data_IF_077364146927
#
_entry.id   IF_077364146927
#
_cell.length_a   1.000
_cell.length_b   1.000
_cell.length_c   1.000
_cell.angle_alpha   90.00
_cell.angle_beta   90.00
_cell.angle_gamma   90.00
#
_symmetry.space_group_name_H-M   'P 1'
#
loop_
_entity.id
_entity.type
_entity.pdbx_description
1 polymer ?
#
# COMPACT_ATOMS: atom_id res chain seq x y z
N UNK A 1 14.05 7.57 -11.10
CA UNK A 1 12.67 8.20 -11.10
C UNK A 1 11.54 7.45 -11.18
N UNK A 2 10.59 6.95 -10.28
CA UNK A 2 9.56 6.28 -10.09
C UNK A 2 8.53 6.02 -11.31
N UNK A 3 7.99 5.38 -11.83
CA UNK A 3 6.76 5.36 -13.00
C UNK A 3 5.99 4.43 -12.53
N UNK A 4 4.79 4.45 -11.99
CA UNK A 4 3.86 4.20 -11.82
C UNK A 4 2.57 4.16 -12.72
N UNK A 5 2.03 2.94 -13.17
CA UNK A 5 0.40 3.07 -13.54
C UNK A 5 -0.24 1.91 -12.47
N UNK A 6 -1.58 2.60 -12.36
CA UNK A 6 -2.27 1.41 -11.15
C UNK A 6 -3.99 1.43 -11.92
N UNK A 7 -4.31 0.65 -11.97
CA UNK A 7 -5.56 0.57 -12.10
C UNK A 7 -6.53 1.50 -10.71
N UNK A 8 -7.71 2.16 -10.87
CA UNK A 8 -7.86 3.12 -9.95
C UNK A 8 -9.00 2.19 -9.04
N UNK A 9 -9.16 0.64 -9.08
CA UNK A 9 -9.78 -0.06 -8.66
C UNK A 9 -8.66 -0.62 -7.08
N UNK A 10 -7.82 -1.07 -7.66
CA UNK A 10 -6.36 -1.46 -7.15
C UNK A 10 -5.63 -0.22 -6.04
N UNK A 11 -5.72 0.91 -6.60
CA UNK A 11 -5.35 1.95 -5.38
C UNK A 11 -6.42 2.56 -4.76
N UNK A 12 -8.24 2.12 -4.94
CA UNK A 12 -9.14 2.55 -3.71
C UNK A 12 -9.36 1.14 -3.08
N UNK A 13 -8.80 -0.07 -3.31
CA UNK A 13 -8.79 -1.48 -2.27
C UNK A 13 -7.73 -1.17 -1.35
N UNK A 14 -5.93 -0.35 -1.63
CA UNK A 14 -5.12 -0.30 -0.76
C UNK A 14 -5.49 0.90 -0.58
N UNK A 15 -6.76 1.73 -0.57
CA UNK A 15 -6.61 3.57 0.41
C UNK A 15 -7.87 2.65 1.73
N UNK A 16 -8.63 1.80 1.04
CA UNK A 16 -9.81 1.29 1.88
C UNK A 16 -9.71 0.60 3.32
N UNK A 17 -8.64 0.19 2.74
CA UNK A 17 -7.61 -1.14 4.03
C UNK A 17 -7.01 -0.40 5.17
N UNK A 18 -6.17 0.76 4.41
CA UNK A 18 -4.84 1.19 5.51
C UNK A 18 -5.98 2.22 5.96
N UNK A 19 -7.07 2.79 5.48
CA UNK A 19 -7.82 3.39 6.54
C UNK A 19 -9.00 3.18 7.68
N UNK A 20 -8.97 2.09 7.49
CA UNK A 20 -8.86 1.31 9.09
C UNK A 20 -8.49 1.19 10.14
N UNK A 21 -7.45 1.49 9.66
CA UNK A 21 -5.68 1.53 10.29
C UNK A 21 -5.22 2.70 11.03
N UNK A 22 -5.10 3.23 10.23
CA UNK A 22 -4.04 5.02 9.83
C UNK A 22 -4.88 6.07 9.07
N UNK A 23 -4.59 6.96 9.40
CA UNK A 23 -5.05 8.43 8.65
C UNK A 23 -3.93 8.76 7.69
N UNK A 24 -2.60 8.23 8.03
CA UNK A 24 -1.70 8.29 7.31
C UNK A 24 -0.49 7.22 6.89
N UNK A 25 -0.46 6.86 6.44
CA UNK A 25 0.78 5.42 5.64
C UNK A 25 1.84 5.91 4.77
N UNK A 26 2.78 5.50 5.35
CA UNK A 26 3.80 5.47 4.47
C UNK A 26 3.78 4.46 2.93
N UNK A 27 3.80 4.75 1.67
CA UNK A 27 3.82 4.19 0.76
C UNK A 27 5.51 3.70 0.43
N UNK A 28 6.06 2.65 0.41
CA UNK A 28 7.76 2.34 0.15
C UNK A 28 7.54 1.12 -1.04
N UNK A 29 8.09 2.12 -2.14
CA UNK A 29 8.23 1.43 -3.51
C UNK A 29 9.42 0.49 -3.72
N UNK A 30 9.76 -0.40 -4.11
CA UNK A 30 10.98 -1.20 -3.87
C UNK A 30 10.79 -2.11 -5.45
N UNK A 31 11.63 -2.83 -5.47
CA UNK A 31 12.11 -4.06 -6.45
C UNK A 31 10.86 -4.78 -6.73
N UNK A 32 10.22 -5.60 -5.13
CA UNK A 32 9.15 -6.75 -5.85
C UNK A 32 7.72 -5.87 -5.64
N UNK A 33 7.36 -4.65 -5.68
CA UNK A 33 6.25 -3.86 -5.65
C UNK A 33 6.11 -3.11 -4.49
N UNK A 34 4.97 -2.55 -4.24
CA UNK A 34 4.52 -1.78 -3.13
C UNK A 34 4.41 -1.91 -1.50
N UNK A 35 5.17 -1.88 -0.46
CA UNK A 35 5.38 -2.31 0.54
C UNK A 35 4.09 -1.29 1.30
N UNK A 36 3.66 -1.60 2.17
CA UNK A 36 3.01 -0.84 3.33
C UNK A 36 3.33 -1.56 4.83
N UNK A 37 3.90 -1.14 5.79
CA UNK A 37 3.56 -1.22 7.00
C UNK A 37 2.95 -0.39 8.01
N UNK A 38 2.26 -0.46 8.52
CA UNK A 38 1.45 0.28 9.69
C UNK A 38 0.64 -0.30 10.72
N UNK A 39 0.80 0.28 11.95
CA UNK A 39 0.65 -0.13 13.10
C UNK A 39 -0.74 1.20 13.79
N UNK A 40 -1.69 0.61 14.43
CA UNK A 40 -2.85 1.83 14.39
C UNK A 40 -2.51 2.77 15.60
N UNK A 41 -3.61 3.08 15.76
CA UNK A 41 -3.39 4.20 16.95
C UNK A 41 -3.17 3.69 18.45
N UNK A 42 -3.91 3.04 18.68
CA UNK A 42 -3.69 1.78 19.82
C UNK A 42 -2.83 1.27 20.20
N UNK A 43 -1.78 0.49 19.41
CA UNK A 43 -0.57 -0.14 19.17
C UNK A 43 -0.68 -1.62 19.09
N UNK A 44 -2.27 -1.84 18.84
CA UNK A 44 -2.64 -3.41 19.28
C UNK A 44 -2.67 -4.16 17.82
N UNK A 45 -2.49 -3.74 16.82
CA UNK A 45 -2.38 -3.92 15.70
C UNK A 45 -1.57 -3.69 14.21
N UNK A 46 -1.14 -4.67 13.67
CA UNK A 46 0.28 -4.34 12.93
C UNK A 46 -0.48 -5.18 11.56
N UNK A 47 -0.46 -4.19 10.64
CA UNK A 47 -0.69 -4.32 8.70
C UNK A 47 0.80 -4.36 8.43
N UNK A 48 1.06 -5.47 7.63
CA UNK A 48 2.34 -5.38 6.58
C UNK A 48 1.72 -6.18 5.79
N UNK A 49 1.75 -5.31 4.10
CA UNK A 49 1.56 -6.03 3.08
C UNK A 49 2.82 -5.72 2.21
N UNK A 50 2.61 -6.43 0.72
CA UNK A 50 3.58 -6.28 -0.67
C UNK A 50 2.11 -6.12 -1.63
N UNK A 51 2.18 -5.40 -2.06
CA UNK A 51 1.57 -5.59 -3.41
C UNK A 51 2.51 -5.80 -4.53
N UNK A 52 2.35 -7.02 -4.46
CA UNK A 52 3.88 -7.32 -6.26
C UNK A 52 3.43 -6.18 -7.53
N UNK A 53 4.50 -6.23 -7.90
CA UNK A 53 4.61 -5.40 -9.09
C UNK A 53 4.05 -6.03 -10.06
N UNK A 54 3.47 -7.05 -10.36
CA UNK A 54 2.43 -7.50 -11.78
C UNK A 54 0.92 -7.34 -10.96
N UNK A 55 0.71 -6.55 -10.30
CA UNK A 55 -0.60 -6.09 -9.54
C UNK A 55 -1.07 -4.99 -10.54
N UNK A 56 0.54 -3.83 -11.16
CA UNK A 56 0.42 -3.06 -11.75
C UNK A 56 0.38 -2.84 -13.24
N UNK A 57 -0.07 -2.03 -13.84
CA UNK A 57 -0.13 -2.28 -15.21
C UNK A 57 1.44 -1.61 -16.17
N UNK A 58 1.98 -0.65 -14.98
CA UNK A 58 4.01 -0.44 -15.81
C UNK A 58 4.43 -0.22 -13.91
N UNK A 59 4.94 -0.62 -13.69
CA UNK A 59 5.63 -0.91 -12.58
C UNK A 59 7.24 -0.42 -12.55
#
# INVERSE_FOLDING_TARGET
MLRITAKQQLMREIVDILSVLTDEAKLVWGEKGLGVSVVDGSHVALLSATIADECFEMY
#
